data_IF_943640558813
#
_entry.id   IF_943640558813
#
_cell.length_a   1.000
_cell.length_b   1.000
_cell.length_c   1.000
_cell.angle_alpha   90.00
_cell.angle_beta   90.00
_cell.angle_gamma   90.00
#
_symmetry.space_group_name_H-M   'P 1'
#
loop_
_entity.id
_entity.type
_entity.pdbx_description
1 polymer ?
#
# COMPACT_ATOMS: atom_id res chain seq x y z
N UNK A 1 -11.43 4.79 -14.24
CA UNK A 1 -12.81 3.21 -13.97
C UNK A 1 -12.42 1.83 -15.04
N UNK A 2 -12.25 0.98 -15.12
CA UNK A 2 -12.20 -0.07 -15.95
C UNK A 2 -13.08 -1.93 -15.59
N UNK A 3 -13.70 -1.27 -16.50
CA UNK A 3 -14.73 -2.78 -16.27
C UNK A 3 -13.70 -3.78 -17.36
N UNK A 4 -13.61 -5.36 -16.53
CA UNK A 4 -12.70 -5.80 -16.64
C UNK A 4 -12.94 -7.23 -16.61
N UNK A 5 -13.49 -8.36 -17.93
CA UNK A 5 -13.80 -9.70 -17.53
C UNK A 5 -13.16 -10.44 -16.56
N UNK A 6 -12.07 -10.49 -16.23
CA UNK A 6 -11.03 -11.05 -15.47
C UNK A 6 -9.74 -10.49 -14.33
N UNK A 7 -8.85 -11.07 -13.74
CA UNK A 7 -7.92 -10.75 -13.29
C UNK A 7 -6.51 -11.57 -13.98
N UNK A 8 -6.70 -11.51 -15.29
CA UNK A 8 -5.23 -12.44 -15.78
C UNK A 8 -4.71 -11.17 -16.72
N UNK A 9 -3.29 -11.68 -16.32
CA UNK A 9 -2.25 -10.63 -16.78
C UNK A 9 -2.85 -10.12 -18.53
N UNK A 10 -2.81 -10.65 -19.15
CA UNK A 10 -3.57 -10.40 -20.52
C UNK A 10 -4.79 -9.31 -20.79
N UNK A 11 -5.64 -9.57 -19.86
CA UNK A 11 -6.61 -8.37 -19.79
C UNK A 11 -5.97 -7.32 -19.39
N UNK A 12 -4.92 -7.31 -18.03
CA UNK A 12 -4.52 -5.35 -17.39
C UNK A 12 -3.63 -5.22 -18.80
N UNK A 13 -3.38 -6.13 -19.05
CA UNK A 13 -1.90 -5.62 -20.83
C UNK A 13 -2.75 -5.00 -21.40
N UNK A 14 -3.50 -5.71 -22.09
CA UNK A 14 -4.40 -4.63 -23.12
C UNK A 14 -4.93 -3.66 -22.20
N UNK A 15 -5.74 -3.65 -21.10
CA UNK A 15 -6.32 -2.46 -20.57
C UNK A 15 -5.20 -0.94 -20.43
N UNK A 16 -3.70 -1.73 -19.80
CA UNK A 16 -2.46 -0.59 -20.35
C UNK A 16 -2.14 0.07 -21.49
N UNK A 17 -2.13 -0.84 -22.29
CA UNK A 17 -2.38 -0.68 -24.01
C UNK A 17 -3.21 0.56 -23.91
N UNK A 18 -4.40 0.12 -24.17
CA UNK A 18 -5.08 1.11 -24.17
C UNK A 18 -5.39 2.32 -23.58
N UNK A 19 -4.92 2.58 -22.31
CA UNK A 19 -3.85 3.62 -21.98
C UNK A 19 -3.36 4.39 -22.60
N UNK A 20 -2.15 4.07 -22.72
CA UNK A 20 -1.26 4.05 -23.45
C UNK A 20 -1.77 4.70 -24.90
N UNK A 21 -2.53 4.15 -25.89
CA UNK A 21 -3.04 4.67 -27.30
C UNK A 21 -3.80 5.43 -26.87
N UNK A 22 -4.18 5.91 -25.86
CA UNK A 22 -5.11 7.30 -25.59
C UNK A 22 -4.35 8.19 -25.06
N UNK A 23 -2.85 8.40 -24.86
CA UNK A 23 -2.13 9.05 -24.08
C UNK A 23 -0.89 8.59 -24.63
N UNK A 24 -0.34 8.99 -25.80
CA UNK A 24 0.99 8.47 -26.24
C UNK A 24 2.04 8.72 -25.41
N UNK A 25 1.51 9.86 -25.02
CA UNK A 25 2.74 10.85 -24.03
C UNK A 25 3.05 10.23 -22.73
N UNK A 26 1.86 9.68 -22.22
CA UNK A 26 2.19 8.89 -20.89
C UNK A 26 3.02 8.06 -20.27
N UNK A 27 4.39 8.26 -20.00
CA UNK A 27 5.55 7.76 -19.70
C UNK A 27 5.81 8.06 -17.77
N UNK A 28 4.88 7.60 -17.09
CA UNK A 28 5.38 7.60 -15.72
C UNK A 28 6.36 7.23 -14.88
N UNK A 29 7.49 7.93 -14.22
CA UNK A 29 8.54 7.20 -13.54
C UNK A 29 8.21 6.36 -12.57
N UNK A 30 6.83 6.23 -11.92
CA UNK A 30 6.81 5.19 -11.08
C UNK A 30 4.91 5.21 -11.04
N UNK A 31 4.63 4.10 -9.97
CA UNK A 31 2.97 3.97 -10.42
C UNK A 31 2.82 2.55 -9.06
N UNK A 32 1.95 3.18 -8.07
CA UNK A 32 1.92 3.06 -6.46
C UNK A 32 0.20 1.69 -6.93
N UNK A 33 0.91 0.74 -6.91
CA UNK A 33 -0.49 -0.48 -6.75
C UNK A 33 -0.27 -1.41 -5.61
N UNK A 34 -1.26 -2.03 -5.95
CA UNK A 34 -1.66 -3.38 -5.14
C UNK A 34 -1.00 -4.24 -5.52
N UNK A 35 -1.01 -5.44 -4.42
CA UNK A 35 0.08 -6.71 -4.76
C UNK A 35 -0.72 -8.20 -5.33
N UNK A 36 -0.68 -7.66 -6.72
CA UNK A 36 -1.20 -8.20 -7.98
C UNK A 36 -0.27 -8.66 -8.76
N UNK A 37 0.33 -9.59 -8.69
CA UNK A 37 1.44 -9.98 -9.98
C UNK A 37 1.04 -10.10 -11.13
N UNK A 38 -0.39 -10.32 -11.90
CA UNK A 38 -0.70 -10.03 -13.11
C UNK A 38 -0.72 -8.51 -13.63
N UNK A 39 -1.33 -7.93 -12.86
CA UNK A 39 -1.56 -6.39 -12.83
C UNK A 39 0.12 -6.02 -13.31
N UNK A 40 0.88 -5.97 -11.93
CA UNK A 40 2.50 -5.52 -11.92
C UNK A 40 3.28 -5.97 -12.88
N UNK A 41 3.31 -7.60 -13.35
CA UNK A 41 3.65 -7.85 -14.71
C UNK A 41 3.34 -6.96 -15.95
N UNK A 42 1.96 -6.67 -16.08
CA UNK A 42 1.30 -5.93 -17.13
C UNK A 42 1.73 -4.95 -17.35
N UNK A 43 1.85 -4.15 -16.39
CA UNK A 43 2.23 -2.63 -16.10
C UNK A 43 4.33 -2.64 -16.56
N UNK A 44 4.79 -3.89 -15.85
CA UNK A 44 5.98 -3.78 -16.54
C UNK A 44 6.39 -3.94 -18.15
N UNK A 45 6.03 -4.48 -18.33
CA UNK A 45 5.26 -4.84 -19.90
C UNK A 45 5.27 -3.50 -20.59
N UNK A 46 4.23 -2.63 -20.42
CA UNK A 46 3.39 -1.50 -21.00
C UNK A 46 4.62 -0.35 -20.64
N UNK A 47 5.01 -0.33 -19.77
CA UNK A 47 5.89 0.68 -19.20
C UNK A 47 7.41 -0.02 -18.45
N UNK A 48 8.13 -0.47 -19.19
CA UNK A 48 9.67 -0.75 -19.09
C UNK A 48 10.55 0.03 -17.79
N UNK A 49 10.52 1.23 -17.79
CA UNK A 49 11.25 2.00 -16.93
C UNK A 49 10.43 2.56 -15.75
N UNK A 50 9.20 2.30 -15.39
CA UNK A 50 8.30 2.53 -14.50
C UNK A 50 9.09 1.65 -13.11
N UNK A 51 9.16 2.73 -12.40
CA UNK A 51 9.18 2.01 -11.01
C UNK A 51 7.94 1.35 -10.32
N UNK A 52 7.69 0.31 -10.13
CA UNK A 52 6.56 -0.18 -9.34
C UNK A 52 6.84 -0.34 -7.68
N UNK A 53 5.97 0.82 -7.09
CA UNK A 53 5.23 0.88 -5.37
C UNK A 53 4.52 0.18 -4.97
N UNK A 54 4.30 -0.59 -4.11
CA UNK A 54 3.27 -1.34 -2.90
C UNK A 54 2.87 -0.37 -2.33
N UNK A 55 1.24 0.26 -2.20
CA UNK A 55 0.68 0.82 -1.45
C UNK A 55 0.84 0.52 0.11
N UNK A 56 0.73 1.27 1.33
CA UNK A 56 1.00 0.73 2.17
C UNK A 56 -0.39 0.25 3.22
N UNK A 57 -1.30 0.85 2.23
CA UNK A 57 -2.74 0.44 2.94
C UNK A 57 -2.93 -0.85 2.48
N UNK A 58 -2.83 -1.32 1.07
CA UNK A 58 -3.22 -2.94 0.72
C UNK A 58 -1.79 -3.85 1.24
N UNK A 59 -0.81 -3.19 1.77
CA UNK A 59 -0.16 -3.77 2.59
C UNK A 59 -0.29 -4.35 3.86
N UNK A 60 -1.06 -3.10 4.32
CA UNK A 60 -1.82 -3.18 5.92
C UNK A 60 -2.89 -4.34 5.83
N UNK A 61 -3.58 -4.16 4.60
CA UNK A 61 -5.00 -4.87 4.58
C UNK A 61 -4.81 -6.55 4.32
N UNK A 62 -3.52 -6.95 3.56
CA UNK A 62 -2.91 -8.20 3.33
C UNK A 62 -2.38 -8.35 5.00
N UNK A 63 -2.08 -7.42 5.66
CA UNK A 63 -1.81 -8.48 7.15
C UNK A 63 -2.66 -8.67 7.83
N UNK A 64 -3.64 -7.81 7.67
CA UNK A 64 -5.20 -7.81 8.34
C UNK A 64 -5.80 -9.11 8.09
N UNK A 65 -6.12 -9.76 6.92
CA UNK A 65 -6.20 -10.56 6.27
C UNK A 65 -5.70 -11.94 6.64
N UNK A 66 -4.45 -12.03 6.60
CA UNK A 66 -3.68 -13.26 7.35
C UNK A 66 -3.35 -13.01 8.78
N UNK A 67 -3.92 -12.17 9.29
CA UNK A 67 -4.18 -12.55 10.83
C UNK A 67 -5.41 -13.13 10.96
N UNK A 68 -6.48 -12.77 10.58
CA UNK A 68 -8.05 -13.68 10.20
C UNK A 68 -7.63 -14.69 10.07
N UNK A 69 -7.02 -15.25 9.09
CA UNK A 69 -6.81 -16.72 8.16
C UNK A 69 -6.21 -17.28 9.70
N UNK A 70 -5.32 -16.46 10.47
CA UNK A 70 -4.43 -17.39 11.31
C UNK A 70 -5.64 -17.24 12.81
N UNK A 71 -6.83 -17.06 12.33
CA UNK A 71 -7.55 -16.48 13.57
C UNK A 71 -7.23 -15.53 14.66
N UNK A 72 -6.50 -14.70 14.34
CA UNK A 72 -5.57 -13.76 15.25
C UNK A 72 -6.16 -12.43 15.20
N UNK A 73 -7.33 -12.14 14.90
CA UNK A 73 -8.39 -10.81 14.95
C UNK A 73 -9.02 -10.41 15.52
N UNK A 74 -9.61 -11.61 16.62
CA UNK A 74 -10.05 -11.19 17.92
C UNK A 74 -9.02 -10.73 18.88
N UNK A 75 -7.84 -11.42 19.03
CA UNK A 75 -6.47 -11.53 19.80
C UNK A 75 -6.28 -9.73 19.72
N UNK A 76 -6.04 -9.28 18.19
CA UNK A 76 -5.77 -7.98 18.02
C UNK A 76 -6.73 -6.98 18.26
N UNK A 77 -8.27 -6.96 18.07
CA UNK A 77 -9.19 -6.59 18.25
C UNK A 77 -9.31 -6.31 20.12
N UNK A 78 -8.86 -6.77 20.96
CA UNK A 78 -9.34 -7.13 22.23
C UNK A 78 -7.86 -6.52 22.85
N UNK A 79 -6.75 -6.64 22.25
CA UNK A 79 -5.70 -6.48 23.27
C UNK A 79 -4.43 -5.57 22.47
N UNK A 80 -4.99 -4.55 23.19
CA UNK A 80 -3.99 -2.84 22.44
C UNK A 80 -1.98 -3.38 22.61
N UNK A 81 -1.74 -3.99 22.89
CA UNK A 81 -0.38 -4.74 22.83
C UNK A 81 0.33 -5.33 21.86
N UNK A 82 -0.95 -6.30 21.78
CA UNK A 82 -0.40 -7.75 20.93
C UNK A 82 -0.76 -7.16 19.75
N UNK A 83 -1.37 -6.11 19.13
CA UNK A 83 -2.23 -5.01 18.73
C UNK A 83 -0.81 -4.37 17.75
N UNK A 84 -0.09 -3.83 19.05
CA UNK A 84 1.00 -3.55 18.83
C UNK A 84 1.85 -3.50 18.44
N UNK A 85 2.69 -4.99 18.16
CA UNK A 85 3.20 -5.44 18.17
C UNK A 85 3.15 -6.39 16.82
N UNK A 86 1.30 -6.49 16.40
CA UNK A 86 1.60 -7.03 15.56
C UNK A 86 1.51 -5.80 14.06
N UNK A 87 1.34 -4.43 14.58
CA UNK A 87 1.60 -3.53 13.84
C UNK A 87 3.23 -3.47 13.51
N UNK A 88 4.06 -3.61 14.52
CA UNK A 88 5.69 -3.64 13.81
C UNK A 88 5.79 -4.30 12.80
N UNK A 89 5.07 -5.58 12.53
CA UNK A 89 5.51 -6.00 11.39
C UNK A 89 5.65 -5.30 10.29
N UNK A 90 4.33 -4.42 10.00
CA UNK A 90 4.19 -4.02 9.09
C UNK A 90 5.26 -2.45 9.58
N UNK A 91 5.41 -2.28 10.18
CA UNK A 91 6.92 -1.30 10.24
C UNK A 91 7.88 -1.56 9.91
N UNK A 92 8.61 -2.68 9.64
CA UNK A 92 9.63 -3.10 8.94
C UNK A 92 9.62 -2.29 7.17
N UNK A 93 8.46 -1.55 6.96
CA UNK A 93 8.13 -1.34 5.18
C UNK A 93 8.78 0.43 6.09
N UNK A 94 9.49 0.66 7.31
CA UNK A 94 10.24 1.93 7.23
C UNK A 94 11.60 1.25 7.38
N UNK A 95 11.84 0.70 7.32
CA UNK A 95 12.80 0.03 7.67
C UNK A 95 13.85 0.35 6.03
N UNK A 96 15.27 1.18 5.95
CA UNK A 96 16.21 1.05 5.29
C UNK A 96 16.24 -0.48 5.12
N UNK A 97 16.25 -0.92 3.48
CA UNK A 97 16.36 -2.20 2.58
C UNK A 97 17.85 -3.00 3.51
N UNK A 98 18.84 -2.43 3.71
CA UNK A 98 20.21 -2.71 4.17
C UNK A 98 19.88 -3.24 5.87
N UNK A 99 19.07 -2.59 6.33
CA UNK A 99 19.26 -3.02 7.54
C UNK A 99 18.05 -3.69 7.91
N UNK A 100 17.20 -4.38 6.82
CA UNK A 100 16.09 -4.84 6.97
C UNK A 100 16.45 -6.34 7.52
N UNK A 101 17.14 -7.22 7.32
CA UNK A 101 17.32 -8.74 7.87
C UNK A 101 17.65 -8.16 9.55
N UNK A 102 18.47 -7.29 9.56
CA UNK A 102 18.74 -6.96 10.89
C UNK A 102 17.76 -6.72 11.90
N UNK A 103 16.81 -6.08 11.41
CA UNK A 103 15.26 -5.42 11.94
C UNK A 103 14.51 -6.51 11.68
N UNK A 104 14.47 -7.47 11.19
CA UNK A 104 13.53 -8.84 11.04
C UNK A 104 13.97 -9.47 12.04
N UNK A 105 15.21 -9.56 12.56
CA UNK A 105 16.21 -10.67 13.50
C UNK A 105 15.75 -9.76 14.77
N UNK A 106 15.76 -8.56 14.73
CA UNK A 106 15.77 -7.83 16.28
C UNK A 106 14.10 -8.28 16.73
N UNK A 107 12.70 -8.12 15.61
CA UNK A 107 11.28 -7.65 15.94
C UNK A 107 11.22 -9.46 15.89
N UNK A 108 11.80 -10.52 15.69
CA UNK A 108 12.04 -11.58 15.95
C UNK A 108 11.72 -12.42 17.53
N UNK A 109 12.97 -11.61 17.72
CA UNK A 109 13.42 -11.77 19.37
C UNK A 109 12.34 -11.17 20.30
N UNK A 110 11.14 -10.26 19.46
CA UNK A 110 9.87 -9.43 20.90
C UNK A 110 9.20 -10.03 20.39
N UNK A 111 8.47 -10.68 19.62
CA UNK A 111 7.12 -11.07 18.98
C UNK A 111 6.12 -12.38 19.94
N UNK A 112 5.45 -12.16 20.11
CA UNK A 112 4.64 -13.05 20.90
C UNK A 112 4.59 -14.47 19.89
N UNK A 113 4.66 -15.62 20.75
CA UNK A 113 4.99 -16.92 19.70
C UNK A 113 3.67 -17.52 18.44
N UNK A 114 2.30 -16.41 19.27
CA UNK A 114 1.05 -16.55 18.28
C UNK A 114 1.74 -15.71 17.04
N UNK A 115 2.72 -14.85 16.84
CA UNK A 115 2.73 -14.05 15.62
C UNK A 115 4.04 -14.65 15.19
N UNK A 116 4.48 -15.36 15.46
CA UNK A 116 5.42 -16.09 14.51
C UNK A 116 5.01 -16.69 12.65
N UNK A 117 3.91 -17.53 13.35
CA UNK A 117 3.60 -17.71 11.66
C UNK A 117 3.08 -16.53 10.81
N UNK A 118 2.48 -15.19 11.39
CA UNK A 118 2.54 -14.00 10.71
C UNK A 118 3.85 -13.73 10.22
N UNK A 119 4.56 -13.68 11.32
CA UNK A 119 5.97 -12.81 10.57
C UNK A 119 6.80 -13.67 9.88
N UNK A 120 6.80 -14.80 9.45
CA UNK A 120 6.99 -15.79 8.82
C UNK A 120 6.58 -15.37 7.40
N UNK A 121 5.25 -15.34 7.60
CA UNK A 121 4.50 -15.26 6.10
C UNK A 121 5.15 -13.97 5.63
N UNK A 122 5.57 -12.51 6.27
CA UNK A 122 5.73 -11.94 5.97
C UNK A 122 7.20 -11.59 5.40
N UNK A 123 7.92 -12.65 6.21
CA UNK A 123 9.52 -12.85 5.29
C UNK A 123 9.36 -13.82 4.08
N UNK A 124 8.49 -14.69 3.95
CA UNK A 124 8.23 -15.65 3.02
C UNK A 124 7.84 -14.82 1.18
N UNK A 125 6.75 -13.62 1.69
CA UNK A 125 6.28 -13.18 0.55
C UNK A 125 6.58 -11.65 0.24
N UNK A 126 7.63 -11.27 1.41
CA UNK A 126 7.76 -9.67 1.21
C UNK A 126 9.43 -9.57 1.35
N UNK A 127 10.33 -10.45 2.29
CA UNK A 127 11.49 -10.35 2.38
C UNK A 127 12.36 -10.85 1.87
N UNK A 128 11.97 -12.40 1.87
CA UNK A 128 12.67 -13.96 1.47
C UNK A 128 13.57 -14.28 2.26
N UNK A 129 13.34 -15.86 2.41
CA UNK A 129 14.64 -16.07 3.64
C UNK A 129 16.33 -16.34 2.86
N UNK A 130 16.77 -16.37 3.89
CA UNK A 130 18.08 -16.55 3.41
C UNK A 130 18.13 -18.19 3.58
N UNK A 131 18.55 -18.70 2.44
CA UNK A 131 19.28 -20.49 2.71
C UNK A 131 20.60 -20.53 3.60
N UNK A 132 21.02 -21.90 3.72
CA UNK A 132 22.23 -22.10 4.35
C UNK A 132 23.30 -21.63 3.69
N UNK A 133 23.52 -21.92 2.17
CA UNK A 133 24.31 -21.25 1.10
C UNK A 133 24.73 -19.93 1.01
N UNK A 134 24.03 -18.97 1.90
CA UNK A 134 24.10 -17.19 1.90
C UNK A 134 23.26 -17.25 0.38
N UNK A 135 22.44 -17.96 -0.57
CA UNK A 135 21.42 -17.33 -1.24
C UNK A 135 20.32 -17.11 -0.71
N UNK A 136 19.78 -15.82 -1.13
CA UNK A 136 18.29 -15.91 -1.01
C UNK A 136 17.38 -16.07 -1.75
N UNK A 137 15.50 -16.72 -1.15
CA UNK A 137 14.97 -16.90 -1.78
C UNK A 137 14.11 -15.85 -2.33
N UNK A 138 13.94 -15.73 -3.48
CA UNK A 138 13.29 -14.97 -4.10
C UNK A 138 11.87 -14.33 -3.35
N UNK A 139 11.38 -13.42 -2.82
CA UNK A 139 10.69 -12.95 -2.47
C UNK A 139 9.05 -12.50 -3.45
N UNK A 140 7.84 -13.00 -3.07
CA UNK A 140 7.04 -13.03 -4.11
C UNK A 140 6.57 -11.26 -4.55
N UNK A 141 7.11 -10.28 -3.65
CA UNK A 141 7.21 -9.08 -3.62
C UNK A 141 8.32 -8.62 -3.15
N UNK A 142 9.89 -8.08 -3.92
CA UNK A 142 10.61 -7.83 -3.38
C UNK A 142 10.41 -6.53 -2.46
N UNK A 143 11.55 -6.34 -1.47
CA UNK A 143 11.90 -5.38 -0.46
C UNK A 143 11.80 -3.70 -1.42
N UNK A 144 12.32 -3.48 -2.15
CA UNK A 144 12.38 -2.41 -3.08
C UNK A 144 10.52 -2.01 -3.88
N UNK A 145 10.24 -2.50 -3.75
CA UNK A 145 8.42 -2.86 -4.19
C UNK A 145 8.04 -2.03 -2.98
N UNK A 146 7.98 -2.67 -1.95
CA UNK A 146 7.13 -2.46 -0.67
C UNK A 146 7.50 -1.18 0.20
N UNK A 147 8.81 -1.24 0.61
CA UNK A 147 9.63 -0.80 1.99
C UNK A 147 9.06 1.25 1.11
N UNK A 148 8.96 1.51 2.13
CA UNK A 148 8.35 2.95 2.37
C UNK A 148 9.23 3.91 2.81
N UNK A 149 10.28 3.10 3.65
CA UNK A 149 11.58 3.88 3.64
C UNK A 149 11.52 5.51 3.12
N UNK A 150 12.48 4.93 2.13
CA UNK A 150 13.13 6.35 1.09
C UNK A 150 11.80 6.92 0.63
N UNK A 151 10.50 6.52 0.17
CA UNK A 151 9.71 7.59 -0.10
C UNK A 151 9.00 8.33 0.92
N UNK A 152 9.10 7.92 2.11
CA UNK A 152 8.76 8.51 3.25
C UNK A 152 10.16 9.96 3.30
N UNK A 153 11.26 9.83 3.21
CA UNK A 153 12.29 10.69 3.58
C UNK A 153 11.69 11.74 2.65
N UNK A 154 11.87 11.29 1.25
CA UNK A 154 11.44 12.11 0.17
C UNK A 154 10.28 12.85 0.15
N UNK A 155 9.74 12.58 1.12
CA UNK A 155 8.20 13.48 0.96
C UNK A 155 7.05 12.90 0.41
N UNK A 156 7.38 11.59 -0.41
CA UNK A 156 6.46 10.77 -1.54
C UNK A 156 5.32 10.25 -0.31
N UNK A 157 4.26 10.19 -1.28
CA UNK A 157 2.81 9.67 -0.50
C UNK A 157 3.18 7.86 -0.14
N UNK A 158 2.92 7.60 0.98
CA UNK A 158 2.97 5.98 1.20
C UNK A 158 1.54 5.31 0.56
N UNK A 159 0.52 5.89 0.18
CA UNK A 159 -0.81 5.27 0.21
C UNK A 159 -1.63 6.01 -0.79
N UNK A 160 -2.50 4.76 -1.41
CA UNK A 160 -3.20 5.00 -2.64
C UNK A 160 -4.35 5.85 -2.28
N UNK A 161 -4.68 7.26 -1.51
CA UNK A 161 -5.45 7.58 -1.05
C UNK A 161 -6.61 8.26 -1.86
N UNK A 162 -5.76 8.77 -2.96
CA UNK A 162 -6.52 9.33 -4.20
C UNK A 162 -7.50 7.97 -4.96
N UNK A 163 -6.96 6.76 -4.97
CA UNK A 163 -7.65 5.97 -5.39
C UNK A 163 -8.75 5.44 -4.81
N UNK A 164 -8.36 5.19 -3.31
CA UNK A 164 -9.24 5.17 -2.35
C UNK A 164 -10.82 6.27 -2.08
N UNK A 165 -10.07 7.32 -2.17
CA UNK A 165 -11.50 8.26 -2.53
C UNK A 165 -11.96 8.74 -3.84
N UNK A 166 -11.65 8.07 -4.71
CA UNK A 166 -12.16 8.01 -6.01
C UNK A 166 -13.25 6.79 -5.99
N UNK A 167 -13.18 5.55 -5.12
CA UNK A 167 -13.15 4.33 -5.21
C UNK A 167 -14.50 4.64 -3.79
N UNK A 168 -14.18 5.21 -3.26
CA UNK A 168 -15.47 6.07 -2.02
C UNK A 168 -16.49 6.85 -2.64
N UNK A 169 -16.01 7.44 -3.62
CA UNK A 169 -16.83 8.56 -4.49
C UNK A 169 -17.69 7.41 -5.73
N UNK A 170 -17.15 6.54 -6.02
CA UNK A 170 -18.22 5.92 -7.00
C UNK A 170 -19.10 5.10 -6.77
N UNK A 171 -18.71 4.11 -4.85
CA UNK A 171 -19.74 3.37 -3.73
C UNK A 171 -20.81 4.47 -3.53
N UNK A 172 -20.20 5.85 -3.51
CA UNK A 172 -21.47 6.47 -3.04
C UNK A 172 -22.65 7.15 -4.14
N UNK A 173 -22.10 7.56 -5.20
CA UNK A 173 -23.10 7.46 -6.28
C UNK A 173 -23.56 6.20 -6.84
N UNK A 174 -23.61 4.97 -6.88
CA UNK A 174 -24.10 4.06 -6.92
C UNK A 174 -25.05 4.13 -5.78
N UNK A 175 -24.73 4.09 -4.68
CA UNK A 175 -25.85 4.28 -3.66
C UNK A 175 -26.17 2.39 -3.34
N UNK A 176 -25.54 1.50 -3.50
CA UNK A 176 -25.98 0.02 -3.99
C UNK A 176 -24.56 -0.99 -4.41
N UNK A 177 -24.42 -1.64 -3.54
CA UNK A 177 -23.29 -2.93 -4.06
C UNK A 177 -23.58 -3.65 -5.46
N UNK A 178 -25.02 -3.87 -6.08
CA UNK A 178 -24.93 -4.53 -7.29
C UNK A 178 -25.83 -3.73 -8.24
N UNK A 179 -25.79 -2.60 -8.66
CA UNK A 179 -26.33 -1.70 -9.85
C UNK A 179 -26.40 -2.61 -11.02
N UNK A 180 -27.45 -1.92 -11.49
CA UNK A 180 -28.49 -2.68 -13.31
C UNK A 180 -27.17 -1.91 -14.03
N UNK A 181 -27.22 -2.20 -15.14
CA UNK A 181 -26.64 -1.21 -16.11
C UNK A 181 -26.63 0.09 -16.41
N UNK A 182 -28.35 0.71 -16.04
CA UNK A 182 -28.70 1.57 -15.83
C UNK A 182 -28.06 2.73 -14.93
N UNK A 183 -28.16 1.88 -13.53
CA UNK A 183 -27.36 3.08 -12.32
C UNK A 183 -26.48 2.68 -12.11
N UNK A 184 -25.58 1.71 -13.20
CA UNK A 184 -23.92 1.92 -13.23
C UNK A 184 -23.95 3.10 -14.06
N UNK A 185 -24.55 3.30 -15.62
CA UNK A 185 -24.03 4.35 -16.42
C UNK A 185 -24.65 5.57 -15.41
N UNK A 186 -25.51 6.00 -15.11
CA UNK A 186 -26.26 7.32 -14.50
C UNK A 186 -25.47 7.43 -13.31
N UNK A 187 -24.65 6.42 -12.36
CA UNK A 187 -23.76 6.57 -11.42
C UNK A 187 -22.31 7.30 -11.85
N UNK A 188 -21.60 6.29 -13.19
CA UNK A 188 -20.34 7.41 -13.53
C UNK A 188 -20.63 8.58 -14.49
N UNK A 189 -22.17 8.82 -15.29
CA UNK A 189 -22.01 9.81 -15.44
C UNK A 189 -22.27 11.30 -14.23
N UNK A 190 -22.74 11.07 -12.89
CA UNK A 190 -22.28 11.57 -11.90
C UNK A 190 -20.86 11.54 -11.38
N UNK A 191 -20.42 11.10 -11.29
CA UNK A 191 -19.27 10.97 -10.92
C UNK A 191 -17.97 11.83 -11.88
N UNK A 192 -18.54 11.67 -13.44
CA UNK A 192 -17.93 12.62 -14.22
C UNK A 192 -18.14 14.15 -14.28
N UNK A 193 -19.65 14.43 -13.97
CA UNK A 193 -20.22 15.69 -13.82
C UNK A 193 -19.73 16.25 -12.46
N UNK A 194 -18.86 15.52 -11.42
CA UNK A 194 -18.30 15.80 -10.24
C UNK A 194 -16.81 16.28 -10.63
N UNK A 195 -16.20 15.62 -11.02
CA UNK A 195 -15.02 15.77 -11.60
C UNK A 195 -14.82 16.52 -12.56
N UNK A 196 -15.74 17.35 -13.53
CA UNK A 196 -15.80 18.18 -14.63
C UNK A 196 -15.51 19.53 -13.86
N UNK A 197 -16.63 19.35 -12.50
CA UNK A 197 -16.27 20.36 -11.72
C UNK A 197 -15.24 20.77 -11.22
N UNK A 198 -15.00 19.75 -10.31
CA UNK A 198 -13.51 20.20 -9.86
C UNK A 198 -12.38 20.47 -10.72
N UNK A 199 -12.49 19.88 -12.31
CA UNK A 199 -11.61 20.09 -12.82
C UNK A 199 -11.56 21.58 -13.47
N UNK A 200 -12.56 22.03 -13.36
CA UNK A 200 -12.86 23.63 -13.96
C UNK A 200 -12.45 24.67 -12.73
N UNK A 201 -12.89 24.24 -11.29
CA UNK A 201 -12.16 24.82 -10.23
C UNK A 201 -10.51 24.78 -10.27
N UNK A 202 -10.01 23.98 -10.46
CA UNK A 202 -8.52 23.78 -10.72
C UNK A 202 -8.11 24.71 -11.66
N UNK A 203 -8.83 24.99 -13.19
CA UNK A 203 -8.42 25.96 -13.82
C UNK A 203 -8.61 27.33 -13.35
N UNK A 204 -9.24 27.24 -12.77
CA UNK A 204 -10.07 28.64 -11.98
C UNK A 204 -8.80 29.09 -10.95
N UNK A 205 -7.73 28.62 -10.84
CA UNK A 205 -6.92 28.63 -9.49
C UNK A 205 -7.61 28.38 -8.25
N UNK A 206 -8.18 27.46 -8.06
CA UNK A 206 -9.07 27.02 -6.81
C UNK A 206 -7.50 26.22 -6.25
N UNK A 207 -7.32 25.98 -5.15
CA UNK A 207 -6.46 25.27 -3.79
C UNK A 207 -7.27 23.66 -4.16
N UNK A 208 -6.70 22.52 -4.05
CA UNK A 208 -7.30 21.20 -4.03
C UNK A 208 -7.86 21.51 -2.30
N UNK A 209 -8.37 20.18 -2.62
CA UNK A 209 -8.96 20.17 -0.50
C UNK A 209 -8.09 19.63 0.12
N UNK A 210 -7.21 20.40 1.35
CA UNK A 210 -6.64 20.50 2.58
C UNK A 210 -6.67 19.27 3.30
N UNK A 211 -5.48 18.03 3.16
CA UNK A 211 -5.69 16.78 3.80
C UNK A 211 -6.11 17.11 5.03
N UNK A 212 -6.89 16.50 6.06
CA UNK A 212 -7.07 16.46 7.42
C UNK A 212 -5.98 16.52 8.28
N UNK A 213 -6.06 17.30 9.14
CA UNK A 213 -5.28 17.80 10.04
C UNK A 213 -4.86 16.74 11.00
N UNK A 214 -5.44 15.30 11.26
CA UNK A 214 -5.01 14.03 11.77
C UNK A 214 -3.61 13.58 11.23
N UNK A 215 -3.98 13.58 9.21
CA UNK A 215 -3.19 12.67 9.05
C UNK A 215 -2.03 13.45 8.72
N UNK A 216 -1.98 14.71 8.46
CA UNK A 216 -0.81 15.64 8.92
C UNK A 216 -0.03 15.23 10.02
N UNK A 217 -0.72 15.31 11.04
CA UNK A 217 0.06 14.97 12.23
C UNK A 217 0.28 13.83 12.29
N UNK A 218 -0.22 12.63 12.03
CA UNK A 218 0.57 11.41 11.72
C UNK A 218 1.81 11.59 10.61
N UNK A 219 1.60 11.85 9.46
CA UNK A 219 2.96 11.96 8.84
C UNK A 219 3.91 12.71 9.29
N UNK A 220 4.05 14.15 9.64
CA UNK A 220 4.85 14.88 10.92
C UNK A 220 5.68 13.64 11.44
N UNK A 221 4.94 13.17 12.70
CA UNK A 221 5.58 12.15 13.07
C UNK A 221 6.13 10.98 12.37
N UNK A 222 6.14 10.56 11.36
CA UNK A 222 6.66 9.79 11.04
C UNK A 222 7.79 9.98 10.63
N UNK A 223 7.67 10.80 9.58
CA UNK A 223 8.82 11.81 9.15
C UNK A 223 9.52 11.75 9.90
N UNK A 224 9.15 12.25 11.28
CA UNK A 224 10.20 12.37 12.29
C UNK A 224 11.17 11.21 13.34
N UNK A 225 10.43 10.35 13.16
CA UNK A 225 10.37 8.77 13.52
C UNK A 225 11.88 8.88 12.17
N UNK A 226 10.85 8.47 11.18
CA UNK A 226 12.00 7.46 10.57
C UNK A 226 13.26 8.64 10.26
N UNK A 227 13.08 9.71 10.13
CA UNK A 227 14.48 10.91 10.40
C UNK A 227 15.86 10.60 11.34
N UNK A 228 15.04 10.02 12.47
CA UNK A 228 15.98 9.62 13.54
C UNK A 228 16.38 8.06 13.66
N UNK A 229 15.79 7.46 12.61
CA UNK A 229 16.15 5.97 12.21
C UNK A 229 17.40 5.71 13.25
N UNK A 230 19.00 6.08 12.88
CA UNK A 230 20.21 5.64 13.01
C UNK A 230 20.13 6.02 14.77
N UNK A 231 19.53 7.04 15.48
CA UNK A 231 19.75 7.39 16.63
C UNK A 231 18.89 6.84 17.58
N UNK A 232 18.39 5.81 16.63
CA UNK A 232 17.22 4.69 17.97
C UNK A 232 17.92 3.37 18.23
N UNK A 233 17.30 2.49 19.03
CA UNK A 233 16.99 1.50 18.67
C UNK A 233 16.00 0.78 18.19
N UNK A 234 16.52 -0.37 17.38
CA UNK A 234 15.13 -0.75 16.26
C UNK A 234 14.11 -1.11 17.13
N UNK A 235 13.98 -1.46 18.11
CA UNK A 235 12.54 -1.90 18.74
C UNK A 235 11.94 -0.88 19.10
N UNK A 236 12.27 0.08 19.43
CA UNK A 236 11.70 1.17 20.02
C UNK A 236 11.12 2.06 18.47
N UNK A 237 12.26 1.93 17.61
CA UNK A 237 11.98 2.69 15.93
C UNK A 237 10.34 1.70 15.73
N UNK A 238 10.40 0.53 15.59
CA UNK A 238 9.61 -0.13 14.85
C UNK A 238 8.32 0.24 16.15
N UNK A 239 8.33 0.28 17.13
CA UNK A 239 7.16 0.18 17.99
C UNK A 239 6.93 2.04 17.70
N UNK A 240 7.62 2.92 17.66
CA UNK A 240 7.38 4.36 17.48
C UNK A 240 6.42 4.27 16.36
N UNK A 241 6.85 3.99 14.71
CA UNK A 241 6.51 3.74 13.87
C UNK A 241 4.48 2.84 13.70
N UNK A 242 4.88 1.98 14.66
CA UNK A 242 3.85 1.07 15.06
C UNK A 242 2.56 1.93 15.81
N UNK A 243 2.78 3.20 16.30
CA UNK A 243 1.55 3.86 16.94
C UNK A 243 1.12 5.04 15.89
N UNK A 244 1.63 5.02 14.75
CA UNK A 244 1.01 5.85 13.79
C UNK A 244 0.29 5.71 12.71
N UNK A 245 -0.27 4.70 12.95
CA UNK A 245 -1.13 3.47 11.88
C UNK A 245 -2.04 2.51 12.33
N UNK A 246 -3.33 2.70 11.93
CA UNK A 246 -4.03 1.05 12.29
C UNK A 246 -4.07 0.21 11.23
N UNK A 247 -4.71 -0.67 11.52
CA UNK A 247 -4.76 -2.16 10.50
C UNK A 247 -6.32 -2.05 10.88
N UNK A 248 -6.70 -0.72 9.81
CA UNK A 248 -8.49 -0.90 9.63
C UNK A 248 -8.51 -1.45 8.16
#
# INVERSE_FOLDING_TARGET
YALLPNKEGRTYRRLFEAIKELWPLLNPSSISIDFEQAAIGAILTTFPNCAIHGCLFHLTKNMRKKLADEGLLRRYNMDPDFALVARMIIALSFVPIEDLDVAFEALENEIAEELTPILNWFEDVYIGRQNRNSTRRRALFPPHMWSVYERTVNGLDRTNNYVEAAHRRLQAEFGMDHPNIWKFIDGIRGVQKGRDLVYEQFVRGNQPPVKRRKYVAADIRIITIVESYRERNIIEYLRGIAHNFLMD
#
